data_IF_867423154083
#
_entry.id   IF_867423154083
#
_cell.length_a   1.000
_cell.length_b   1.000
_cell.length_c   1.000
_cell.angle_alpha   90.00
_cell.angle_beta   90.00
_cell.angle_gamma   90.00
#
_symmetry.space_group_name_H-M   'P 1'
#
loop_
_entity.id
_entity.type
_entity.pdbx_description
1 polymer ?
#
# COMPACT_ATOMS: atom_id res chain seq x y z
N UNK A 1 -11.47 6.08 -4.04
CA UNK A 1 -11.86 5.81 -2.85
C UNK A 1 -12.68 7.12 -2.69
N UNK A 2 -14.12 7.36 -1.92
CA UNK A 2 -14.87 8.03 -1.19
C UNK A 2 -14.44 8.64 0.00
N UNK A 3 -13.69 10.20 -0.02
CA UNK A 3 -13.21 10.44 1.22
C UNK A 3 -14.08 10.76 1.99
N UNK A 4 -15.52 11.32 1.98
CA UNK A 4 -16.64 11.28 2.55
C UNK A 4 -16.77 9.87 3.74
N UNK A 5 -16.87 8.65 3.00
CA UNK A 5 -17.24 7.50 3.52
C UNK A 5 -16.02 6.83 4.51
N UNK A 6 -14.59 7.54 4.10
CA UNK A 6 -13.53 7.30 4.65
C UNK A 6 -12.77 7.72 5.92
N UNK A 7 -13.70 9.24 5.78
CA UNK A 7 -13.51 9.75 7.34
C UNK A 7 -14.72 9.79 8.35
N UNK A 8 -15.79 9.55 7.80
CA UNK A 8 -17.33 8.82 8.55
C UNK A 8 -16.25 7.48 9.23
N UNK A 9 -15.90 6.96 8.90
CA UNK A 9 -15.52 5.05 9.21
C UNK A 9 -14.49 5.26 10.10
N UNK A 10 -13.49 5.98 9.80
CA UNK A 10 -12.02 6.60 10.84
C UNK A 10 -12.94 6.90 11.87
N UNK A 11 -13.93 8.04 11.87
CA UNK A 11 -14.61 8.58 12.97
C UNK A 11 -15.07 7.86 13.38
N UNK A 12 -15.98 6.55 13.42
CA UNK A 12 -16.82 5.54 13.93
C UNK A 12 -15.88 4.94 14.78
N UNK A 13 -14.88 4.30 14.26
CA UNK A 13 -13.77 3.03 14.45
C UNK A 13 -12.82 4.02 15.64
N UNK A 14 -12.49 5.13 15.43
CA UNK A 14 -12.40 6.13 16.74
C UNK A 14 -13.05 6.23 17.74
N UNK A 15 -14.12 6.40 17.86
CA UNK A 15 -15.13 6.72 18.64
C UNK A 15 -15.18 4.93 19.03
N UNK A 16 -15.53 4.47 18.47
CA UNK A 16 -15.85 2.29 18.98
C UNK A 16 -14.74 1.88 19.63
N UNK A 17 -13.54 2.71 19.24
CA UNK A 17 -12.26 1.97 20.36
C UNK A 17 -11.87 2.44 21.50
N UNK A 18 -12.32 3.80 21.82
CA UNK A 18 -12.35 4.45 22.96
C UNK A 18 -12.66 4.23 23.71
N UNK A 19 -14.26 3.11 23.65
CA UNK A 19 -15.39 2.62 24.55
C UNK A 19 -14.56 1.23 24.59
N UNK A 20 -14.26 0.78 23.98
CA UNK A 20 -13.50 -0.86 24.05
C UNK A 20 -11.93 -1.21 23.76
N UNK A 21 -11.44 -0.58 24.50
CA UNK A 21 -10.04 -1.07 24.66
C UNK A 21 -9.51 0.86 25.83
N UNK A 22 -8.54 0.40 26.75
CA UNK A 22 -8.02 0.98 27.79
C UNK A 22 -6.75 2.42 26.97
N UNK A 23 -6.22 1.66 26.26
CA UNK A 23 -5.16 2.20 25.54
C UNK A 23 -5.32 2.15 23.55
N UNK A 24 -6.82 2.83 23.04
CA UNK A 24 -7.14 3.05 21.65
C UNK A 24 -6.40 3.59 21.16
N UNK A 25 -5.75 2.89 20.08
CA UNK A 25 -4.83 3.58 18.46
C UNK A 25 -5.71 4.68 18.44
N UNK A 26 -4.29 5.96 18.36
CA UNK A 26 -4.81 7.28 17.52
C UNK A 26 -5.12 7.29 16.13
N UNK A 27 -5.87 6.97 15.45
CA UNK A 27 -5.65 6.47 13.65
C UNK A 27 -5.50 8.38 13.24
N UNK A 28 -4.60 9.56 14.15
CA UNK A 28 -4.85 10.92 13.26
C UNK A 28 -3.00 10.98 14.15
N UNK A 29 -2.38 10.09 14.67
CA UNK A 29 -1.30 10.41 15.89
C UNK A 29 -0.22 9.92 13.64
N UNK A 30 0.79 10.80 13.39
CA UNK A 30 1.71 10.74 12.81
C UNK A 30 3.14 9.41 13.26
N UNK A 31 3.10 8.28 12.49
CA UNK A 31 4.12 7.84 12.83
C UNK A 31 5.35 7.93 11.64
N UNK A 32 6.44 8.52 12.49
CA UNK A 32 7.71 8.41 11.37
C UNK A 32 8.16 7.33 11.05
N UNK A 33 8.47 6.62 9.82
CA UNK A 33 9.00 5.58 9.39
C UNK A 33 10.37 6.20 9.12
N UNK A 34 11.50 5.99 9.08
CA UNK A 34 12.40 5.64 8.05
C UNK A 34 12.33 4.57 6.50
N UNK A 35 12.53 5.34 5.61
CA UNK A 35 11.87 4.39 4.21
C UNK A 35 13.40 3.24 4.82
N UNK A 36 13.92 3.69 4.56
CA UNK A 36 15.19 2.55 4.72
C UNK A 36 15.12 1.25 5.64
N UNK A 37 14.19 1.83 6.52
CA UNK A 37 14.14 0.85 7.49
C UNK A 37 12.73 -0.45 7.07
N UNK A 38 12.61 -0.32 5.65
CA UNK A 38 11.32 -1.54 5.20
C UNK A 38 11.90 -2.45 4.65
N UNK A 39 11.47 -3.66 4.86
CA UNK A 39 12.52 -4.44 4.25
C UNK A 39 11.25 -5.27 3.72
N UNK A 40 9.65 -5.72 4.69
CA UNK A 40 8.96 -6.58 3.98
C UNK A 40 7.67 -5.60 3.67
N UNK A 41 6.55 -6.32 3.10
CA UNK A 41 5.83 -5.40 3.27
C UNK A 41 4.27 -6.22 2.70
N UNK A 42 3.10 -6.78 3.60
CA UNK A 42 1.93 -6.92 2.98
C UNK A 42 0.67 -6.55 2.28
N UNK A 43 0.23 -7.02 1.23
CA UNK A 43 -1.12 -6.62 0.44
C UNK A 43 -2.57 -6.99 1.12
N UNK A 44 -2.71 -7.78 2.33
CA UNK A 44 -3.67 -8.31 2.86
C UNK A 44 -4.40 -7.18 3.76
N UNK A 45 -3.89 -5.83 3.58
CA UNK A 45 -4.29 -5.08 4.66
C UNK A 45 -5.12 -3.99 3.71
N UNK A 46 -6.68 -4.27 3.69
CA UNK A 46 -7.68 -3.19 3.04
C UNK A 46 -7.51 -1.89 3.18
N UNK A 47 -7.34 -1.30 2.93
CA UNK A 47 -7.45 0.59 3.40
C UNK A 47 -8.03 1.11 3.01
N UNK A 48 -9.45 0.19 1.96
CA UNK A 48 -10.74 1.33 2.19
C UNK A 48 -11.90 1.65 3.13
N UNK A 49 -11.27 0.72 4.38
CA UNK A 49 -12.57 0.82 5.15
C UNK A 49 -12.03 1.41 6.73
N UNK A 50 -11.32 2.58 6.42
CA UNK A 50 -11.17 3.92 7.11
C UNK A 50 -9.86 3.48 7.87
N UNK A 51 -9.39 4.34 8.79
CA UNK A 51 -8.31 4.36 9.61
C UNK A 51 -9.18 3.49 11.12
N UNK A 52 -8.14 3.20 11.66
CA UNK A 52 -8.26 3.03 13.29
C UNK A 52 -9.20 1.74 13.78
N UNK A 53 -9.39 0.68 12.40
CA UNK A 53 -10.10 -0.65 12.82
C UNK A 53 -9.09 -1.36 13.14
N UNK A 54 -9.59 -1.84 14.49
CA UNK A 54 -9.22 -2.65 15.12
C UNK A 54 -9.61 -4.28 14.44
N UNK A 55 -9.00 -5.23 14.05
CA UNK A 55 -9.09 -6.71 13.07
C UNK A 55 -8.00 -7.54 13.79
N UNK A 56 -8.20 -8.23 14.27
CA UNK A 56 -7.71 -9.90 14.22
C UNK A 56 -7.38 -10.31 12.79
N UNK A 57 -5.90 -10.87 12.45
CA UNK A 57 -5.56 -11.57 11.94
C UNK A 57 -4.16 -11.92 11.70
N UNK A 58 -3.33 -12.15 10.42
CA UNK A 58 -2.18 -12.88 11.23
C UNK A 58 -1.28 -12.34 10.14
N UNK A 59 -1.17 -11.56 9.19
CA UNK A 59 -0.63 -10.77 8.32
C UNK A 59 0.85 -10.14 8.60
N UNK A 60 1.30 -10.29 9.48
CA UNK A 60 2.64 -9.97 10.03
C UNK A 60 3.44 -11.76 10.02
N UNK A 61 2.88 -13.23 9.37
CA UNK A 61 3.46 -14.06 9.45
C UNK A 61 4.27 -14.07 8.07
N UNK A 62 5.02 -14.63 8.18
CA UNK A 62 6.28 -14.46 7.48
C UNK A 62 5.80 -14.99 5.55
N UNK A 63 4.40 -16.10 5.66
CA UNK A 63 4.23 -16.58 4.51
C UNK A 63 3.22 -15.70 3.47
N UNK A 64 2.18 -14.32 4.62
CA UNK A 64 1.47 -13.51 4.07
C UNK A 64 2.80 -11.55 3.70
N UNK A 65 4.12 -11.85 3.93
CA UNK A 65 4.95 -10.99 3.72
C UNK A 65 5.99 -11.23 2.54
N UNK A 66 6.23 -10.11 1.61
CA UNK A 66 6.91 -10.24 0.51
C UNK A 66 7.89 -9.20 1.02
N UNK A 67 9.32 -9.13 0.36
CA UNK A 67 10.50 -8.78 -0.16
C UNK A 67 10.08 -7.32 -0.67
N UNK A 68 10.25 -6.05 0.09
CA UNK A 68 10.02 -4.55 -0.92
C UNK A 68 10.65 -4.73 -1.83
N UNK A 69 11.94 -5.02 -2.09
CA UNK A 69 12.61 -5.05 -2.68
C UNK A 69 12.53 -5.38 -4.27
N UNK A 70 11.90 -6.46 -4.15
CA UNK A 70 11.13 -7.85 -5.13
C UNK A 70 9.99 -7.08 -5.97
N UNK A 71 9.04 -6.13 -5.53
CA UNK A 71 8.32 -5.28 -6.06
C UNK A 71 8.46 -4.88 -7.27
N UNK A 72 7.96 -5.15 -8.04
CA UNK A 72 8.22 -4.55 -9.81
C UNK A 72 8.08 -2.64 -9.36
N UNK A 73 7.51 -2.13 -8.25
CA UNK A 73 7.63 -0.83 -8.53
C UNK A 73 9.00 -0.63 -7.84
N UNK A 74 9.81 -1.24 -6.51
CA UNK A 74 10.82 -0.89 -6.40
C UNK A 74 12.10 -1.32 -7.48
N UNK A 75 12.08 -2.40 -8.19
CA UNK A 75 13.02 -2.51 -9.34
C UNK A 75 12.73 -1.71 -10.17
N UNK A 76 11.77 -1.38 -10.44
CA UNK A 76 11.81 -0.20 -11.78
C UNK A 76 12.17 0.76 -11.96
N UNK A 77 11.81 1.85 -9.94
CA UNK A 77 12.81 3.02 -10.05
C UNK A 77 14.40 2.79 -9.97
N UNK A 78 14.96 1.61 -9.22
CA UNK A 78 15.97 1.30 -9.08
C UNK A 78 16.92 0.92 -10.43
N UNK A 79 16.44 0.42 -11.37
CA UNK A 79 16.51 0.68 -12.41
C UNK A 79 15.99 1.61 -13.23
N UNK A 80 15.70 2.49 -13.00
CA UNK A 80 15.34 4.12 -13.86
C UNK A 80 16.62 4.71 -12.81
N UNK A 81 16.59 5.04 -11.77
CA UNK A 81 17.61 6.23 -11.23
C UNK A 81 18.63 6.09 -10.70
N UNK A 82 18.91 4.27 -10.31
CA UNK A 82 20.50 3.84 -9.92
C UNK A 82 21.19 3.30 -11.21
N UNK A 83 20.60 2.78 -12.04
CA UNK A 83 20.99 2.20 -13.51
C UNK A 83 20.87 2.70 -14.11
N UNK A 84 20.10 4.11 -14.37
CA UNK A 84 20.36 4.94 -15.62
C UNK A 84 19.62 4.22 -16.52
N UNK A 85 18.80 3.14 -16.52
CA UNK A 85 18.04 2.44 -17.79
C UNK A 85 16.75 3.64 -18.19
N UNK A 86 16.84 3.27 -19.99
CA UNK A 86 15.52 3.90 -20.30
C UNK A 86 14.11 3.19 -19.71
N UNK A 87 13.07 4.18 -19.46
CA UNK A 87 11.43 4.01 -19.08
C UNK A 87 11.22 2.23 -19.64
N UNK A 88 11.25 2.08 -20.97
CA UNK A 88 10.74 0.79 -21.74
C UNK A 88 11.71 -0.34 -21.62
N UNK A 89 12.80 -0.51 -20.75
CA UNK A 89 13.45 -1.05 -20.34
C UNK A 89 13.41 -1.69 -19.12
N UNK A 90 12.89 -0.78 -18.36
CA UNK A 90 12.14 -0.96 -16.68
C UNK A 90 11.50 -2.00 -16.59
N UNK A 91 11.41 -3.17 -14.96
CA UNK A 91 10.56 -4.00 -14.69
C UNK A 91 8.85 -3.34 -14.72
N UNK A 92 9.20 -2.10 -14.55
CA UNK A 92 7.95 -1.16 -13.78
C UNK A 92 6.97 -0.92 -15.63
N UNK A 93 7.53 -0.64 -16.57
CA UNK A 93 7.12 -0.40 -17.94
C UNK A 93 6.74 -1.49 -18.34
N UNK A 94 8.11 -2.39 -18.80
CA UNK A 94 7.26 -3.64 -19.34
C UNK A 94 5.60 -3.99 -18.46
N UNK A 95 5.48 -4.07 -17.30
CA UNK A 95 4.39 -4.41 -16.38
C UNK A 95 3.24 -3.73 -17.01
N UNK A 96 3.69 -2.04 -17.36
CA UNK A 96 2.28 -1.16 -17.16
C UNK A 96 1.83 -1.57 -18.51
N UNK A 97 2.88 -2.10 -19.43
CA UNK A 97 2.31 -2.33 -20.96
C UNK A 97 1.41 -3.61 -20.96
N UNK A 98 2.30 -4.81 -20.32
CA UNK A 98 1.17 -6.15 -20.42
C UNK A 98 -0.26 -6.20 -19.95
N UNK A 99 -0.18 -5.11 -18.35
CA UNK A 99 -1.87 -5.27 -18.11
C UNK A 99 -2.36 -4.35 -19.20
N UNK A 100 -1.93 -2.70 -19.92
CA UNK A 100 -2.66 -2.64 -21.27
C UNK A 100 -3.12 -3.60 -22.15
N UNK A 101 -2.15 -4.16 -22.60
CA UNK A 101 -2.23 -5.40 -23.63
C UNK A 101 -3.43 -5.87 -23.44
N UNK A 102 -3.59 -6.56 -22.49
CA UNK A 102 -4.63 -7.30 -21.90
C UNK A 102 -6.30 -6.57 -21.69
N UNK A 103 -6.46 -5.54 -21.99
CA UNK A 103 -7.06 -4.23 -21.64
C UNK A 103 -7.53 -3.91 -20.48
N UNK A 104 -6.86 -3.82 -19.56
CA UNK A 104 -6.87 -3.62 -18.17
C UNK A 104 -6.42 -1.80 -17.85
N UNK A 105 -7.53 -1.67 -17.20
CA UNK A 105 -7.14 0.03 -16.69
C UNK A 105 -5.48 0.22 -15.63
N UNK A 106 -4.60 0.54 -15.87
CA UNK A 106 -3.46 0.56 -14.96
C UNK A 106 -3.50 1.81 -14.18
N UNK A 107 -3.64 1.91 -13.11
CA UNK A 107 -3.54 2.97 -11.96
C UNK A 107 -4.44 4.67 -12.52
N UNK A 108 -5.62 3.92 -13.19
CA UNK A 108 -6.72 4.97 -13.93
C UNK A 108 -6.08 5.64 -15.58
N UNK A 109 -5.12 4.80 -15.84
CA UNK A 109 -4.64 5.38 -16.94
C UNK A 109 -5.54 4.73 -18.49
N UNK A 110 -5.55 4.97 -19.44
CA UNK A 110 -6.26 4.77 -20.24
C UNK A 110 -5.07 4.10 -21.55
N UNK A 111 -3.90 4.11 -21.20
CA UNK A 111 -3.04 4.44 -22.04
C UNK A 111 -1.22 4.10 -21.74
N UNK A 112 -0.14 3.68 -21.91
CA UNK A 112 0.96 3.94 -21.31
C UNK A 112 1.49 5.56 -21.56
#
# INVERSE_FOLDING_TARGET
MNLGRFRRRTRWHHHANRRAYDAPADPWKLLPVSPDAVTYYTDELRLDWGLGRVQGGDWEREEHCQLFRETTLYRGLEQRFEEERDWEETALYRRAKEEFERGETVRGYESL
#
